data_IF_496337995689
#
_entry.id   IF_496337995689
#
_cell.length_a   1.000
_cell.length_b   1.000
_cell.length_c   1.000
_cell.angle_alpha   90.00
_cell.angle_beta   90.00
_cell.angle_gamma   90.00
#
_symmetry.space_group_name_H-M   'P 1'
#
loop_
_entity.id
_entity.type
_entity.pdbx_description
1 polymer ?
#
# COMPACT_ATOMS: atom_id res chain seq x y z
N UNK A 1 21.46 5.65 13.92
CA UNK A 1 21.55 5.09 15.01
C UNK A 1 21.31 5.95 16.03
N UNK A 2 20.59 6.16 16.58
CA UNK A 2 20.46 7.55 17.31
C UNK A 2 21.00 7.64 18.66
N UNK A 3 21.65 8.84 19.25
CA UNK A 3 22.25 9.42 20.58
C UNK A 3 21.98 8.02 21.57
N UNK A 4 20.94 7.80 21.67
CA UNK A 4 20.64 6.50 23.15
C UNK A 4 21.58 5.41 23.03
N UNK A 5 21.60 5.27 21.71
CA UNK A 5 22.30 3.78 21.46
C UNK A 5 23.57 4.07 21.82
N UNK A 6 24.54 4.95 21.34
CA UNK A 6 26.30 4.91 21.69
C UNK A 6 25.97 5.48 23.06
N UNK A 7 25.09 6.08 23.81
CA UNK A 7 25.17 6.06 25.23
C UNK A 7 25.16 4.71 26.13
N UNK A 8 24.03 4.11 25.30
CA UNK A 8 24.34 2.60 25.83
C UNK A 8 25.43 1.28 25.66
N UNK A 9 25.61 1.63 24.88
CA UNK A 9 27.08 1.08 24.40
C UNK A 9 28.09 1.03 24.87
N UNK A 10 28.74 2.75 25.43
CA UNK A 10 29.42 3.22 26.25
C UNK A 10 29.73 2.81 27.57
N UNK A 11 28.22 2.70 28.16
CA UNK A 11 28.38 2.26 29.47
C UNK A 11 28.46 1.17 29.47
N UNK A 12 27.83 0.09 29.06
CA UNK A 12 28.07 -1.28 28.73
C UNK A 12 29.76 -1.48 28.91
N UNK A 13 30.61 -0.69 27.94
CA UNK A 13 31.92 -1.44 27.70
C UNK A 13 32.67 -0.51 29.04
N UNK A 14 32.61 0.63 29.71
CA UNK A 14 33.06 1.19 30.48
C UNK A 14 32.42 -0.13 32.25
N UNK A 15 31.58 -0.33 32.35
CA UNK A 15 31.24 -1.60 33.21
C UNK A 15 31.64 -2.91 32.83
N UNK A 16 31.71 -2.80 31.90
CA UNK A 16 32.55 -4.32 31.20
C UNK A 16 34.32 -3.99 31.57
N UNK A 17 34.77 -3.11 31.62
CA UNK A 17 36.02 -2.54 32.19
C UNK A 17 36.39 -2.29 33.46
N UNK A 18 35.44 -1.66 34.35
CA UNK A 18 35.55 -1.86 35.76
C UNK A 18 35.29 -3.34 36.03
N UNK A 19 34.74 -4.72 35.42
CA UNK A 19 35.00 -5.49 36.80
C UNK A 19 35.93 -6.38 35.93
N UNK A 20 36.65 -6.39 34.54
CA UNK A 20 38.18 -6.76 34.51
C UNK A 20 39.14 -6.29 35.47
N UNK A 21 38.75 -5.24 35.81
CA UNK A 21 39.84 -4.32 36.51
C UNK A 21 39.79 -5.07 38.01
N UNK A 22 38.84 -4.91 38.79
CA UNK A 22 38.19 -5.98 39.73
C UNK A 22 38.61 -7.40 40.10
N UNK A 23 38.86 -8.04 38.70
CA UNK A 23 39.17 -9.09 38.68
C UNK A 23 40.92 -9.27 38.56
N UNK A 24 41.17 -8.55 37.70
CA UNK A 24 42.53 -8.70 38.23
C UNK A 24 43.45 -7.91 39.95
N UNK A 25 42.71 -6.97 40.63
CA UNK A 25 43.03 -6.30 41.99
C UNK A 25 42.59 -7.44 42.94
N UNK A 26 42.46 -8.60 42.59
CA UNK A 26 41.48 -9.21 44.14
C UNK A 26 42.71 -10.51 44.54
N UNK A 27 43.01 -10.05 45.47
CA UNK A 27 43.87 -11.23 46.02
C UNK A 27 43.93 -12.87 46.04
N UNK A 28 42.65 -13.04 46.43
CA UNK A 28 42.03 -14.45 45.89
C UNK A 28 42.06 -15.09 44.97
N UNK A 29 42.42 -16.43 44.46
CA UNK A 29 42.14 -17.29 43.53
C UNK A 29 40.78 -17.28 42.97
N UNK A 30 40.08 -17.49 44.14
CA UNK A 30 38.70 -18.09 44.03
C UNK A 30 38.22 -16.58 43.66
N UNK A 31 37.94 -15.34 44.26
CA UNK A 31 37.79 -13.82 43.82
C UNK A 31 37.96 -13.58 42.26
N UNK A 32 38.91 -13.79 41.83
CA UNK A 32 39.07 -13.86 40.41
C UNK A 32 38.31 -14.76 39.46
N UNK A 33 38.43 -15.14 39.61
CA UNK A 33 37.64 -16.68 39.30
C UNK A 33 36.36 -16.71 39.18
N UNK A 34 35.68 -15.69 40.28
CA UNK A 34 33.95 -15.59 40.04
C UNK A 34 33.80 -13.93 39.47
N UNK A 35 34.80 -13.19 39.97
CA UNK A 35 34.88 -11.86 38.70
C UNK A 35 34.74 -11.78 36.61
N UNK A 36 35.67 -13.05 36.76
CA UNK A 36 36.32 -13.46 35.17
C UNK A 36 34.23 -14.01 34.73
N UNK A 37 34.29 -14.85 35.46
CA UNK A 37 32.79 -15.36 35.17
C UNK A 37 31.71 -14.62 34.99
N UNK A 38 31.69 -13.20 35.62
CA UNK A 38 30.57 -12.02 36.14
C UNK A 38 31.00 -11.66 34.66
N UNK A 39 32.29 -11.29 34.42
CA UNK A 39 32.55 -10.30 33.00
C UNK A 39 31.84 -10.87 31.83
N UNK A 40 32.28 -12.27 31.94
CA UNK A 40 32.00 -13.34 30.43
C UNK A 40 30.32 -13.00 30.46
N UNK A 41 29.81 -12.87 31.44
CA UNK A 41 28.53 -12.97 31.74
C UNK A 41 27.56 -12.37 30.97
N UNK A 42 28.49 -10.78 31.29
CA UNK A 42 28.08 -9.35 30.83
C UNK A 42 28.07 -9.43 29.62
N UNK A 43 29.42 -9.96 29.16
CA UNK A 43 29.89 -9.78 27.94
C UNK A 43 28.73 -10.23 26.68
N UNK A 44 28.55 -11.75 27.28
CA UNK A 44 27.38 -12.42 26.48
C UNK A 44 25.82 -11.94 26.45
N UNK A 45 25.57 -11.07 27.44
CA UNK A 45 24.23 -10.67 27.25
C UNK A 45 24.33 -9.43 27.07
N UNK A 46 25.58 -8.61 26.49
CA UNK A 46 25.77 -7.54 25.79
C UNK A 46 25.53 -7.83 24.32
N UNK A 47 25.86 -8.65 23.60
CA UNK A 47 25.93 -9.02 22.40
C UNK A 47 24.66 -9.71 22.05
N UNK A 48 24.07 -10.56 23.01
CA UNK A 48 22.58 -9.94 22.90
C UNK A 48 21.92 -9.21 22.65
N UNK A 49 21.73 -8.20 23.60
CA UNK A 49 21.47 -7.42 23.48
C UNK A 49 21.45 -6.22 22.24
N UNK A 50 22.88 -6.35 21.55
CA UNK A 50 22.96 -5.64 20.36
C UNK A 50 22.74 -6.38 19.32
N UNK A 51 22.45 -7.84 19.00
CA UNK A 51 22.17 -8.52 18.02
C UNK A 51 20.36 -8.32 18.05
N UNK A 52 19.73 -8.75 19.24
CA UNK A 52 18.35 -8.58 19.27
C UNK A 52 17.81 -6.87 19.02
N UNK A 53 18.70 -5.95 19.20
CA UNK A 53 18.58 -4.78 18.46
C UNK A 53 18.70 -4.40 16.90
N UNK A 54 19.64 -5.08 16.68
CA UNK A 54 19.87 -5.13 15.05
C UNK A 54 18.70 -5.64 14.50
N UNK A 55 18.65 -6.81 14.93
CA UNK A 55 16.96 -7.74 14.66
C UNK A 55 15.67 -6.92 14.36
N UNK A 56 15.79 -6.16 15.50
CA UNK A 56 14.24 -5.78 15.26
C UNK A 56 14.45 -4.01 14.33
N UNK A 57 15.85 -3.84 14.52
CA UNK A 57 16.11 -2.63 13.17
C UNK A 57 16.07 -2.59 11.82
N UNK A 58 16.42 -4.21 11.73
CA UNK A 58 16.46 -4.45 10.21
C UNK A 58 14.83 -4.96 9.96
N UNK A 59 13.95 -5.04 10.99
CA UNK A 59 12.07 -5.57 10.53
C UNK A 59 12.07 -4.47 9.63
N UNK A 60 12.24 -4.24 8.52
CA UNK A 60 11.33 -3.45 7.49
C UNK A 60 10.07 -3.91 7.57
N UNK A 61 8.69 -3.25 7.29
CA UNK A 61 7.65 -3.32 6.86
C UNK A 61 8.11 -4.44 5.99
N UNK A 62 7.53 -5.98 6.09
CA UNK A 62 7.47 -6.78 5.20
C UNK A 62 6.55 -6.66 4.22
N UNK A 63 5.29 -5.58 3.98
CA UNK A 63 4.74 -5.55 3.21
C UNK A 63 4.12 -4.07 3.19
N UNK A 64 3.51 -3.38 1.90
CA UNK A 64 3.26 -2.05 2.05
C UNK A 64 1.69 -2.34 3.01
N UNK A 65 0.87 -3.36 3.26
CA UNK A 65 0.02 -3.48 3.94
C UNK A 65 0.63 -3.12 5.45
N UNK A 66 1.58 -3.81 5.79
CA UNK A 66 2.21 -3.31 7.30
C UNK A 66 2.42 -2.33 7.36
N UNK A 67 2.85 -1.65 6.58
CA UNK A 67 2.98 -0.12 6.56
C UNK A 67 1.65 0.71 6.81
N UNK A 68 0.72 0.57 6.07
CA UNK A 68 -0.50 1.20 5.79
C UNK A 68 -1.19 0.50 7.30
N UNK A 69 -0.68 0.03 8.04
CA UNK A 69 -1.74 -0.69 9.24
C UNK A 69 -0.88 0.17 10.28
N UNK A 70 0.65 0.63 10.23
CA UNK A 70 1.05 0.94 10.88
C UNK A 70 0.78 2.39 11.60
N UNK A 71 0.74 2.89 10.19
CA UNK A 71 0.25 4.27 9.57
C UNK A 71 -1.21 4.76 10.25
N UNK A 72 -2.12 3.63 10.10
CA UNK A 72 -3.78 3.67 10.24
C UNK A 72 -3.74 3.65 11.85
N UNK A 73 -3.18 2.98 12.35
CA UNK A 73 -2.60 2.79 14.11
C UNK A 73 -2.31 3.93 14.02
N UNK A 74 -1.45 4.93 14.13
CA UNK A 74 -0.91 5.89 15.09
C UNK A 74 -1.77 7.05 14.38
N UNK A 75 -2.50 7.25 12.99
CA UNK A 75 -3.60 8.24 13.00
C UNK A 75 -4.74 8.44 13.56
N UNK A 76 -5.28 6.82 14.32
CA UNK A 76 -6.60 6.65 15.02
C UNK A 76 -6.26 6.55 16.40
N UNK A 77 -4.88 6.98 16.85
CA UNK A 77 -4.99 7.85 17.81
C UNK A 77 -5.00 8.84 18.41
N UNK A 78 -5.01 10.01 17.12
CA UNK A 78 -5.22 11.82 17.12
C UNK A 78 -6.58 12.02 16.85
N UNK A 79 -6.73 13.26 18.05
CA UNK A 79 -7.81 13.44 18.54
C UNK A 79 -8.66 14.18 17.08
N UNK A 80 -10.23 13.60 16.97
CA UNK A 80 -10.51 14.09 15.82
C UNK A 80 -10.53 12.95 14.94
N UNK A 81 -10.07 12.20 14.71
CA UNK A 81 -10.09 11.15 13.27
C UNK A 81 -10.69 10.69 13.18
N UNK A 82 -12.30 10.13 14.40
CA UNK A 82 -12.80 9.02 14.14
C UNK A 82 -14.04 10.37 12.90
N UNK A 83 -14.02 11.71 13.58
CA UNK A 83 -14.90 12.67 12.70
C UNK A 83 -14.40 12.87 11.26
N UNK A 84 -13.43 13.03 11.40
CA UNK A 84 -12.32 13.44 9.87
C UNK A 84 -12.53 12.09 9.14
N UNK A 85 -12.23 11.31 9.86
CA UNK A 85 -12.60 9.93 8.61
C UNK A 85 -14.22 9.44 8.16
N UNK A 86 -14.65 10.07 9.37
CA UNK A 86 -15.88 9.17 8.48
C UNK A 86 -16.91 11.09 7.33
N UNK A 87 -16.24 11.86 7.40
CA UNK A 87 -16.42 12.95 6.56
C UNK A 87 -16.03 12.73 5.19
N UNK A 88 -14.63 12.31 5.43
CA UNK A 88 -13.50 11.82 4.02
C UNK A 88 -14.46 10.81 3.64
N UNK A 89 -14.76 9.78 3.78
CA UNK A 89 -15.55 8.58 3.70
C UNK A 89 -17.00 9.13 2.92
N UNK A 90 -18.12 9.86 3.85
CA UNK A 90 -19.12 10.42 3.24
C UNK A 90 -18.94 11.19 1.45
N UNK A 91 -17.34 12.32 1.67
CA UNK A 91 -17.53 12.81 0.47
C UNK A 91 -17.24 12.05 -0.71
N UNK A 92 -16.24 10.88 -0.19
CA UNK A 92 -15.60 9.62 -1.07
C UNK A 92 -16.86 9.49 -1.93
N UNK A 93 -18.48 8.52 -0.92
CA UNK A 93 -19.53 8.20 -1.72
C UNK A 93 -19.90 9.35 -2.40
N UNK A 94 -20.39 10.23 -1.75
CA UNK A 94 -20.94 11.47 -2.72
C UNK A 94 -20.42 11.41 -3.98
N UNK A 95 -19.38 11.91 -4.28
CA UNK A 95 -18.31 11.75 -5.67
C UNK A 95 -18.63 10.82 -6.31
N UNK A 96 -18.41 9.39 -5.72
CA UNK A 96 -18.83 8.17 -6.78
C UNK A 96 -20.58 8.20 -6.88
N UNK A 97 -21.49 8.64 -6.25
CA UNK A 97 -22.83 8.61 -6.47
C UNK A 97 -22.75 9.95 -7.87
N UNK A 98 -22.02 10.78 -7.87
CA UNK A 98 -21.96 12.54 -8.65
C UNK A 98 -21.67 11.44 -10.06
N UNK A 99 -20.22 11.19 -10.00
CA UNK A 99 -19.18 10.51 -11.12
C UNK A 99 -20.64 8.93 -11.80
N UNK A 100 -21.17 7.92 -11.02
CA UNK A 100 -22.33 7.54 -11.72
C UNK A 100 -23.62 7.97 -12.62
N UNK A 101 -23.97 8.79 -11.86
CA UNK A 101 -25.51 9.63 -12.71
C UNK A 101 -24.32 10.90 -13.72
N UNK A 102 -22.95 11.12 -13.37
CA UNK A 102 -22.99 11.75 -14.73
C UNK A 102 -22.58 10.68 -16.22
N UNK A 103 -22.95 9.30 -16.33
CA UNK A 103 -22.63 8.45 -17.37
C UNK A 103 -23.48 9.07 -18.08
N UNK A 104 -23.41 8.60 -19.44
CA UNK A 104 -24.36 8.77 -20.77
C UNK A 104 -24.39 7.63 -21.83
N UNK A 105 -25.03 6.64 -21.00
CA UNK A 105 -24.77 5.20 -21.79
C UNK A 105 -25.09 5.41 -22.94
N UNK A 106 -26.65 6.33 -23.32
CA UNK A 106 -27.19 6.54 -24.44
C UNK A 106 -26.39 7.51 -25.80
N UNK A 107 -25.37 7.85 -25.18
CA UNK A 107 -24.81 8.52 -26.27
C UNK A 107 -23.62 7.43 -27.00
N UNK A 108 -22.93 7.56 -28.26
CA UNK A 108 -22.09 6.85 -29.15
C UNK A 108 -20.78 6.96 -28.65
N UNK A 109 -20.50 7.73 -28.23
CA UNK A 109 -18.86 7.87 -27.41
C UNK A 109 -18.69 7.31 -26.07
N UNK A 110 -19.81 6.69 -25.34
CA UNK A 110 -20.07 6.34 -23.95
C UNK A 110 -18.83 5.08 -24.36
N UNK A 111 -17.91 4.78 -23.01
CA UNK A 111 -16.84 4.24 -23.00
C UNK A 111 -15.81 4.13 -24.12
N UNK A 112 -15.65 4.93 -25.40
CA UNK A 112 -14.75 5.40 -25.96
C UNK A 112 -14.25 7.00 -25.83
N UNK A 113 -14.74 7.72 -25.04
CA UNK A 113 -14.59 8.71 -24.97
C UNK A 113 -14.04 8.64 -22.75
N UNK A 114 -12.66 9.87 -22.94
CA UNK A 114 -12.25 9.94 -21.32
C UNK A 114 -13.23 10.99 -20.54
N UNK A 115 -14.00 11.70 -20.80
CA UNK A 115 -14.86 12.75 -20.70
C UNK A 115 -16.58 11.65 -20.42
N UNK A 116 -16.46 10.54 -20.86
CA UNK A 116 -17.75 9.90 -20.82
C UNK A 116 -17.65 7.94 -20.68
N UNK A 117 -16.83 7.46 -19.30
CA UNK A 117 -16.21 6.56 -19.46
C UNK A 117 -17.23 5.43 -18.86
N UNK A 118 -16.93 4.04 -18.73
CA UNK A 118 -17.61 2.87 -18.00
C UNK A 118 -17.24 2.89 -17.02
N UNK A 119 -17.73 3.36 -15.82
CA UNK A 119 -17.55 3.25 -14.06
C UNK A 119 -17.48 2.05 -13.78
N UNK A 120 -16.29 1.65 -12.80
CA UNK A 120 -16.15 0.08 -12.57
C UNK A 120 -15.83 0.88 -11.03
N UNK A 121 -15.93 0.23 -9.75
CA UNK A 121 -16.01 0.53 -8.47
C UNK A 121 -14.10 0.38 -7.95
N UNK A 122 -13.62 -0.51 -8.70
CA UNK A 122 -12.18 -0.24 -8.21
C UNK A 122 -11.34 -0.66 -9.56
N UNK A 123 -10.15 -1.07 -9.54
CA UNK A 123 -9.19 -1.56 -10.66
C UNK A 123 -9.77 -3.51 -11.12
N UNK A 124 -9.71 -4.20 -10.02
CA UNK A 124 -9.97 -4.86 -10.14
C UNK A 124 -11.67 -5.70 -10.94
N UNK A 125 -12.32 -4.67 -10.59
CA UNK A 125 -13.98 -4.47 -11.83
C UNK A 125 -13.13 -4.02 -12.59
N UNK A 126 -12.41 -3.28 -12.96
CA UNK A 126 -12.55 -3.19 -14.33
C UNK A 126 -11.89 -4.11 -15.20
N UNK A 127 -10.70 -4.97 -14.99
CA UNK A 127 -10.71 -6.21 -14.77
C UNK A 127 -11.36 -6.99 -15.55
N UNK A 128 -12.35 -7.24 -14.89
CA UNK A 128 -13.60 -8.10 -14.74
C UNK A 128 -14.55 -7.76 -15.30
N UNK A 129 -14.86 -6.42 -15.96
CA UNK A 129 -15.75 -6.17 -16.95
C UNK A 129 -15.16 -6.04 -18.26
N UNK A 130 -13.32 -6.18 -18.30
CA UNK A 130 -13.14 -6.58 -19.54
C UNK A 130 -12.91 -7.86 -19.87
N UNK A 131 -12.42 -8.64 -19.25
CA UNK A 131 -12.66 -10.19 -19.38
C UNK A 131 -14.86 -10.43 -19.55
N UNK A 132 -15.34 -9.88 -19.16
CA UNK A 132 -16.55 -9.92 -19.78
C UNK A 132 -17.12 -9.23 -21.07
N UNK A 133 -16.40 -8.48 -21.86
CA UNK A 133 -16.86 -7.88 -22.89
C UNK A 133 -17.04 -8.69 -24.24
N UNK A 134 -17.54 -8.69 -25.05
CA UNK A 134 -17.71 -9.32 -26.31
C UNK A 134 -18.16 -8.74 -27.69
N UNK A 135 -17.25 -8.75 -28.70
CA UNK A 135 -18.35 -8.24 -29.61
C UNK A 135 -19.70 -8.86 -29.94
N UNK A 136 -20.34 -7.99 -30.72
CA UNK A 136 -21.64 -8.84 -31.00
C UNK A 136 -21.96 -9.94 -31.65
N UNK A 137 -20.80 -10.72 -32.16
CA UNK A 137 -21.08 -12.11 -32.59
C UNK A 137 -20.30 -12.83 -31.81
N UNK A 138 -20.09 -12.58 -30.21
CA UNK A 138 -19.67 -12.96 -28.83
C UNK A 138 -18.09 -13.36 -28.97
N UNK A 139 -17.38 -12.87 -29.71
CA UNK A 139 -15.61 -13.22 -29.49
C UNK A 139 -15.21 -12.04 -28.48
N UNK A 140 -14.35 -12.98 -27.97
CA UNK A 140 -13.68 -12.50 -26.48
C UNK A 140 -12.38 -11.47 -26.84
N UNK A 141 -11.77 -10.14 -26.13
CA UNK A 141 -11.16 -9.30 -26.62
C UNK A 141 -9.44 -10.11 -25.83
N UNK A 142 -8.66 -9.58 -26.22
CA UNK A 142 -7.57 -9.18 -25.28
C UNK A 142 -7.22 -7.31 -24.95
N UNK A 143 -6.28 -7.38 -24.20
CA UNK A 143 -6.48 -5.92 -23.65
C UNK A 143 -5.27 -5.30 -23.14
N UNK A 144 -4.70 -4.40 -23.27
CA UNK A 144 -3.05 -3.74 -22.93
C UNK A 144 -3.88 -2.40 -22.41
N UNK A 145 -3.36 -1.94 -20.84
CA UNK A 145 -3.40 -0.56 -20.37
C UNK A 145 -2.98 0.31 -21.01
N UNK A 146 -2.94 1.31 -21.52
CA UNK A 146 -1.72 2.54 -21.99
C UNK A 146 -2.14 3.24 -20.84
N UNK A 147 -2.56 3.34 -20.11
CA UNK A 147 -2.08 4.42 -19.03
C UNK A 147 -3.59 4.84 -18.53
N UNK A 148 -3.06 6.20 -17.07
CA UNK A 148 -4.18 7.00 -17.02
C UNK A 148 -4.02 8.10 -16.77
N UNK A 149 -5.30 8.48 -16.91
CA UNK A 149 -5.45 10.21 -17.34
C UNK A 149 -6.04 11.00 -16.27
N UNK A 150 -6.26 12.25 -16.00
CA UNK A 150 -6.79 12.72 -14.99
C UNK A 150 -7.48 13.92 -15.78
N UNK A 151 -8.75 13.84 -15.39
CA UNK A 151 -10.00 14.42 -16.41
C UNK A 151 -11.19 15.12 -15.97
N UNK A 152 -11.52 16.02 -16.18
CA UNK A 152 -13.10 16.17 -15.91
C UNK A 152 -14.30 15.50 -16.33
N UNK A 153 -15.06 15.20 -15.49
CA UNK A 153 -16.25 14.24 -15.95
C UNK A 153 -17.59 15.31 -15.07
N UNK A 154 -18.35 15.78 -15.79
CA UNK A 154 -19.62 16.79 -15.37
C UNK A 154 -18.58 17.48 -14.66
N UNK A 155 -19.22 17.63 -13.05
CA UNK A 155 -19.14 18.68 -12.63
C UNK A 155 -18.11 18.14 -11.39
N UNK A 156 -17.09 17.36 -12.16
CA UNK A 156 -16.43 16.63 -10.76
C UNK A 156 -15.29 16.56 -11.54
N UNK A 157 -14.41 17.35 -11.01
CA UNK A 157 -13.08 17.46 -11.38
C UNK A 157 -11.30 16.61 -11.03
N UNK A 158 -10.83 16.56 -11.65
CA UNK A 158 -9.35 15.75 -11.10
C UNK A 158 -9.90 14.04 -11.41
N UNK A 159 -10.74 14.07 -12.38
CA UNK A 159 -11.15 11.79 -12.08
C UNK A 159 -10.34 11.51 -13.01
N UNK A 160 -9.56 10.43 -12.08
CA UNK A 160 -8.45 9.24 -13.00
C UNK A 160 -9.37 8.35 -13.31
N UNK A 161 -8.79 8.23 -15.23
CA UNK A 161 -9.49 7.58 -15.91
C UNK A 161 -8.72 6.46 -17.04
N UNK A 162 -8.68 5.42 -16.52
CA UNK A 162 -7.94 4.44 -17.63
C UNK A 162 -8.06 4.12 -18.88
N UNK A 163 -6.84 4.24 -19.55
CA UNK A 163 -7.05 3.94 -20.80
C UNK A 163 -6.38 2.69 -21.04
N UNK A 164 -7.45 1.68 -21.91
CA UNK A 164 -7.22 0.44 -22.95
C UNK A 164 -7.58 0.05 -24.08
N UNK A 165 -6.28 -0.41 -24.62
CA UNK A 165 -6.48 -1.01 -26.20
C UNK A 165 -6.82 -2.28 -26.27
N UNK A 166 -8.07 -2.57 -26.84
CA UNK A 166 -8.78 -3.82 -26.75
C UNK A 166 -8.00 -4.50 -28.42
N UNK A 167 -7.72 -5.73 -28.41
CA UNK A 167 -7.84 -6.20 -29.72
C UNK A 167 -8.28 -7.51 -29.52
N UNK A 168 -8.73 -7.76 -31.09
CA UNK A 168 -9.34 -8.94 -31.37
C UNK A 168 -8.80 -9.83 -32.86
N UNK A 169 -8.46 -11.08 -32.26
CA UNK A 169 -7.57 -11.82 -33.05
C UNK A 169 -5.93 -11.62 -33.12
N UNK A 170 -5.76 -10.32 -32.45
CA UNK A 170 -4.31 -10.14 -32.55
C UNK A 170 -4.24 -8.64 -32.96
N UNK A 171 -5.35 -8.55 -33.77
CA UNK A 171 -5.55 -6.81 -34.20
C UNK A 171 -5.90 -5.76 -33.29
N UNK A 172 -5.72 -4.56 -33.48
CA UNK A 172 -6.15 -3.80 -32.41
C UNK A 172 -7.84 -3.30 -32.89
N UNK A 173 -8.91 -3.37 -31.98
CA UNK A 173 -10.02 -3.34 -32.70
C UNK A 173 -10.40 -1.67 -32.17
N UNK A 174 -10.33 -1.78 -30.79
CA UNK A 174 -11.22 -0.16 -30.25
C UNK A 174 -10.15 0.45 -28.74
N UNK A 175 -10.06 1.71 -28.58
CA UNK A 175 -9.58 2.16 -27.47
C UNK A 175 -11.04 2.45 -26.27
N UNK A 176 -10.84 1.52 -25.18
CA UNK A 176 -11.81 2.17 -24.38
C UNK A 176 -11.48 2.29 -22.79
N UNK A 177 -12.12 3.72 -22.30
CA UNK A 177 -12.04 3.93 -21.19
C UNK A 177 -12.59 3.58 -20.24
N UNK A 178 -12.17 3.28 -18.62
CA UNK A 178 -12.94 2.80 -17.63
C UNK A 178 -12.49 4.08 -16.30
N UNK A 179 -13.29 4.16 -15.71
CA UNK A 179 -13.06 4.98 -14.13
C UNK A 179 -13.16 3.83 -13.27
N UNK A 180 -12.32 3.67 -13.01
CA UNK A 180 -12.26 3.00 -11.38
C UNK A 180 -12.77 3.10 -9.86
N UNK A 181 -13.22 4.65 -10.13
CA UNK A 181 -13.60 5.51 -9.00
C UNK A 181 -15.24 5.52 -8.30
N UNK A 182 -15.89 4.85 -9.40
CA UNK A 182 -17.43 5.11 -9.36
C UNK A 182 -18.16 4.08 -8.63
N UNK A 183 -19.35 3.77 -9.04
CA UNK A 183 -19.90 2.61 -8.82
C UNK A 183 -19.99 1.79 -10.33
N UNK A 184 -19.97 0.34 -9.76
CA UNK A 184 -19.63 -0.79 -11.19
C UNK A 184 -21.07 -0.60 -12.12
N UNK A 185 -20.82 -0.14 -13.41
CA UNK A 185 -21.81 -0.03 -14.21
C UNK A 185 -22.05 -1.53 -14.87
N UNK A 186 -23.63 -1.76 -15.29
CA UNK A 186 -24.00 -2.86 -15.88
C UNK A 186 -23.63 -2.32 -17.50
N UNK A 187 -23.74 -1.06 -18.13
CA UNK A 187 -24.00 -0.58 -19.01
C UNK A 187 -22.37 -0.78 -20.01
N UNK A 188 -22.95 -1.16 -21.36
CA UNK A 188 -21.93 -1.51 -22.36
C UNK A 188 -21.91 -0.38 -23.42
N UNK A 189 -20.36 -0.22 -23.45
CA UNK A 189 -20.57 0.55 -24.94
C UNK A 189 -21.27 0.14 -26.62
N UNK A 190 -21.42 1.05 -27.15
CA UNK A 190 -21.63 1.00 -29.02
C UNK A 190 -21.19 -0.32 -29.31
N UNK A 191 -21.84 -1.57 -29.47
CA UNK A 191 -21.77 -2.57 -31.07
C UNK A 191 -20.85 -3.83 -29.98
N UNK A 192 -20.75 -3.33 -28.36
CA UNK A 192 -20.02 -4.67 -27.46
C UNK A 192 -21.29 -5.34 -26.71
N UNK A 193 -21.10 -5.92 -25.99
CA UNK A 193 -22.31 -7.03 -25.24
C UNK A 193 -21.12 -7.58 -23.98
N UNK A 194 -21.86 -8.04 -23.12
CA UNK A 194 -21.00 -8.53 -22.14
C UNK A 194 -21.35 -10.09 -21.93
N UNK A 195 -20.48 -10.75 -21.72
CA UNK A 195 -20.82 -12.49 -21.54
C UNK A 195 -21.14 -12.46 -20.19
N UNK A 196 -22.44 -13.60 -20.30
CA UNK A 196 -23.22 -14.30 -18.64
C UNK A 196 -22.23 -14.50 -18.12
#
# INVERSE_FOLDING_TARGET
MGKVEWTMTAIFTAIGSLFVFIATSAESVVAKWIWSILAVAVFIFTIYAIVDAIVKSRRKPKDLADLLIQYMEQESKKPGFKEDFAKKMEASANRRDVLFESQRPEEENFGYSMTNPVMTSTVSSSDRYLERLRTLDGKSFTWERHGAYCVNIGDVEGVMVDKYQLYLDGEEYAEIFLCPYGHSSSYVPHGLTLAE
#
